data_IF_346621534695
#
_entry.id   IF_346621534695
#
_cell.length_a   1.000
_cell.length_b   1.000
_cell.length_c   1.000
_cell.angle_alpha   90.00
_cell.angle_beta   90.00
_cell.angle_gamma   90.00
#
_symmetry.space_group_name_H-M   'P 1'
#
loop_
_entity.id
_entity.type
_entity.pdbx_description
1 polymer ?
#
# COMPACT_ATOMS: atom_id res chain seq x y z
N UNK A 1 23.64 22.14 -9.57
CA UNK A 1 23.19 23.34 -9.56
C UNK A 1 21.94 23.50 -8.98
N UNK A 2 21.68 24.69 -7.94
CA UNK A 2 21.28 24.50 -6.34
C UNK A 2 20.06 24.82 -6.78
N UNK A 3 18.23 25.30 -6.47
CA UNK A 3 17.97 26.03 -7.12
C UNK A 3 17.12 27.08 -6.55
N UNK A 4 16.74 28.00 -7.27
CA UNK A 4 16.49 29.67 -6.96
C UNK A 4 15.55 29.80 -6.02
N UNK A 5 14.42 28.65 -5.94
CA UNK A 5 13.25 28.79 -4.88
C UNK A 5 13.52 27.32 -3.54
N UNK A 6 14.80 26.97 -3.30
CA UNK A 6 15.33 26.60 -2.24
C UNK A 6 15.44 26.70 -1.07
N UNK A 7 14.77 27.34 -0.04
CA UNK A 7 14.70 28.28 0.99
C UNK A 7 14.26 27.33 2.47
N UNK A 8 14.98 27.11 3.46
CA UNK A 8 15.04 26.50 4.58
C UNK A 8 14.84 24.94 4.33
N UNK A 9 15.53 24.09 3.34
CA UNK A 9 15.42 22.98 3.23
C UNK A 9 16.42 21.83 3.19
N UNK A 10 16.77 21.15 4.55
CA UNK A 10 18.04 20.85 4.88
C UNK A 10 17.92 19.73 3.70
N UNK A 11 19.30 19.07 3.51
CA UNK A 11 19.50 18.08 2.60
C UNK A 11 19.11 16.77 2.71
N UNK A 12 19.55 16.29 4.48
CA UNK A 12 18.75 15.23 5.35
C UNK A 12 17.22 15.31 4.73
N UNK A 13 16.17 16.42 5.02
CA UNK A 13 14.63 16.14 4.78
C UNK A 13 14.39 16.02 3.70
N UNK A 14 15.24 16.47 2.57
CA UNK A 14 15.07 16.51 0.98
C UNK A 14 15.45 14.49 0.65
N UNK A 15 15.95 14.27 1.34
CA UNK A 15 16.45 12.50 0.93
C UNK A 15 15.37 11.78 1.85
N UNK A 16 14.91 12.22 3.01
CA UNK A 16 13.62 11.74 3.66
C UNK A 16 12.58 11.62 2.53
N UNK A 17 12.18 12.87 1.90
CA UNK A 17 10.89 12.96 1.20
C UNK A 17 11.42 12.08 -0.01
N UNK A 18 12.44 11.86 -0.37
CA UNK A 18 12.90 10.87 -1.87
C UNK A 18 12.58 9.96 -1.34
N UNK A 19 12.87 8.99 -0.15
CA UNK A 19 12.79 8.08 0.47
C UNK A 19 10.83 7.52 0.60
N UNK A 20 10.76 8.87 1.25
CA UNK A 20 9.01 8.50 1.40
C UNK A 20 8.23 8.32 0.39
N UNK A 21 8.10 8.85 -0.75
CA UNK A 21 7.79 9.05 -2.08
C UNK A 21 8.36 7.29 -2.50
N UNK A 22 9.47 6.66 -2.54
CA UNK A 22 9.29 5.49 -2.94
C UNK A 22 8.88 4.81 -2.20
N UNK A 23 8.94 4.77 -1.05
CA UNK A 23 8.04 3.72 -0.08
C UNK A 23 6.69 3.21 -0.32
N UNK A 24 6.08 4.87 -0.57
CA UNK A 24 4.77 5.06 -1.08
C UNK A 24 4.27 4.58 -2.64
N UNK A 25 5.26 4.84 -3.11
CA UNK A 25 5.21 4.18 -4.64
C UNK A 25 4.96 2.58 -4.59
N UNK A 26 5.99 2.24 -3.52
CA UNK A 26 5.92 0.74 -3.31
C UNK A 26 4.72 -0.10 -3.32
N UNK A 27 4.54 0.64 -1.67
CA UNK A 27 3.03 0.33 -1.24
C UNK A 27 1.59 0.08 -2.54
N UNK A 28 1.66 1.23 -3.09
CA UNK A 28 0.53 1.61 -4.20
C UNK A 28 0.87 0.53 -5.50
N UNK A 29 2.23 -0.18 -5.70
CA UNK A 29 2.29 -1.25 -6.61
C UNK A 29 2.28 -3.11 -5.81
N UNK A 30 2.42 -2.93 -4.74
CA UNK A 30 2.25 -4.07 -3.99
C UNK A 30 0.56 -4.11 -3.77
N UNK A 31 -0.07 -2.81 -3.15
CA UNK A 31 -1.88 -3.29 -3.17
C UNK A 31 -2.07 -3.22 -4.87
N UNK A 32 -1.66 -2.63 -5.85
CA UNK A 32 -2.37 -3.06 -7.27
C UNK A 32 -2.09 -4.55 -7.30
N UNK A 33 -0.65 -5.39 -7.12
CA UNK A 33 -0.65 -6.53 -7.36
C UNK A 33 -1.31 -7.61 -6.56
N UNK A 34 -1.78 -7.24 -5.74
CA UNK A 34 -2.72 -7.68 -4.40
C UNK A 34 -4.48 -7.64 -5.15
N UNK A 35 -4.80 -6.28 -5.56
CA UNK A 35 -6.19 -6.21 -6.47
C UNK A 35 -6.30 -7.47 -7.46
N UNK A 36 -5.36 -7.11 -8.32
CA UNK A 36 -5.38 -8.25 -9.52
C UNK A 36 -5.32 -9.56 -9.06
N UNK A 37 -4.91 -9.89 -7.90
CA UNK A 37 -5.10 -11.53 -8.01
C UNK A 37 -6.21 -11.88 -7.52
N UNK A 38 -7.26 -11.50 -6.56
CA UNK A 38 -8.28 -11.26 -6.22
C UNK A 38 -9.06 -11.07 -7.12
N UNK A 39 -9.07 -10.43 -8.22
CA UNK A 39 -9.84 -10.25 -9.72
C UNK A 39 -9.85 -11.50 -10.40
N UNK A 40 -8.82 -12.39 -10.29
CA UNK A 40 -8.63 -13.40 -11.19
C UNK A 40 -9.75 -14.25 -10.91
N UNK A 41 -10.36 -14.94 -12.19
CA UNK A 41 -10.96 -16.02 -12.41
C UNK A 41 -11.62 -17.25 -11.13
N UNK A 42 -10.07 -17.49 -11.10
CA UNK A 42 -9.64 -18.95 -10.19
C UNK A 42 -10.23 -18.51 -8.64
N UNK A 43 -9.59 -16.90 -8.25
CA UNK A 43 -10.01 -16.84 -6.95
C UNK A 43 -11.25 -15.79 -6.95
N UNK A 44 -11.71 -15.04 -7.60
CA UNK A 44 -12.83 -14.60 -7.99
C UNK A 44 -13.49 -14.01 -6.48
N UNK A 45 -12.65 -12.78 -6.10
CA UNK A 45 -12.96 -12.45 -4.86
C UNK A 45 -12.66 -11.02 -4.99
N UNK A 46 -14.29 -10.06 -5.58
CA UNK A 46 -14.34 -8.56 -6.02
C UNK A 46 -13.91 -7.80 -5.58
N UNK A 47 -14.85 -8.22 -3.68
CA UNK A 47 -14.28 -6.82 -2.97
C UNK A 47 -13.05 -6.67 -2.14
N UNK A 48 -12.46 -7.62 -1.83
CA UNK A 48 -11.17 -8.00 -2.05
C UNK A 48 -10.51 -6.72 -2.80
N UNK A 49 -10.48 -7.37 -4.40
CA UNK A 49 -10.10 -6.78 -5.51
C UNK A 49 -10.00 -5.28 -5.16
N UNK A 50 -11.48 -4.87 -4.97
CA UNK A 50 -12.04 -3.52 -4.81
C UNK A 50 -11.21 -2.55 -4.30
N UNK A 51 -10.95 -3.34 -2.50
CA UNK A 51 -10.06 -2.53 -1.76
C UNK A 51 -9.01 -2.55 -2.06
N UNK A 52 -8.30 -3.39 -2.03
CA UNK A 52 -6.59 -3.33 -2.31
C UNK A 52 -6.29 -2.16 -3.76
N UNK A 53 -7.60 -1.84 -4.40
CA UNK A 53 -7.05 -1.39 -5.68
C UNK A 53 -7.18 0.71 -5.58
N UNK A 54 -8.55 0.36 -4.68
CA UNK A 54 -8.63 1.90 -3.70
C UNK A 54 -7.80 2.21 -2.69
N UNK A 55 -7.42 1.16 -1.99
CA UNK A 55 -5.35 1.90 -1.24
C UNK A 55 -4.60 1.83 -2.35
N UNK A 56 -4.07 1.11 -3.10
CA UNK A 56 -3.50 1.60 -4.50
C UNK A 56 -3.53 2.80 -4.81
N UNK A 57 -4.51 3.36 -5.23
CA UNK A 57 -4.91 4.74 -5.97
C UNK A 57 -4.51 5.73 -4.39
N UNK A 58 -4.93 5.74 -3.59
CA UNK A 58 -4.62 6.43 -2.17
C UNK A 58 -3.30 6.73 -1.79
N UNK A 59 -2.89 5.61 -2.08
CA UNK A 59 -1.11 5.62 -1.61
C UNK A 59 -0.67 6.63 -3.25
N UNK A 60 -0.83 6.28 -4.75
CA UNK A 60 -0.53 7.22 -5.43
C UNK A 60 -0.59 8.48 -5.59
N UNK A 61 -2.29 9.04 -4.98
CA UNK A 61 -2.51 10.21 -5.11
C UNK A 61 -1.94 10.89 -4.05
N UNK A 62 -1.12 10.23 -2.79
CA UNK A 62 -0.55 10.65 -1.84
C UNK A 62 0.81 11.26 -2.17
N UNK A 63 1.76 10.03 -3.11
CA UNK A 63 2.66 9.94 -3.63
C UNK A 63 2.97 11.48 -4.57
N UNK A 64 1.90 11.45 -5.36
CA UNK A 64 1.71 12.87 -6.28
C UNK A 64 2.04 14.01 -5.71
N UNK A 65 1.03 14.32 -4.34
CA UNK A 65 1.41 15.32 -3.61
C UNK A 65 2.36 15.65 -2.80
N UNK A 66 3.18 14.59 -2.71
CA UNK A 66 4.30 14.98 -1.95
C UNK A 66 5.67 15.12 -3.68
N UNK A 67 5.66 14.37 -4.39
CA UNK A 67 6.26 14.95 -5.83
C UNK A 67 6.20 16.37 -6.11
N UNK A 68 4.84 17.19 -5.94
CA UNK A 68 4.50 18.73 -6.33
C UNK A 68 5.13 19.53 -5.31
N UNK A 69 5.11 18.63 -4.03
CA UNK A 69 5.99 19.46 -2.44
C UNK A 69 7.61 19.73 -2.92
N UNK A 70 7.70 18.65 -2.94
CA UNK A 70 9.76 18.33 -3.35
C UNK A 70 9.48 19.42 -4.32
N UNK A 71 8.92 19.53 -5.42
CA UNK A 71 9.11 20.29 -6.47
C UNK A 71 8.99 21.59 -6.21
N UNK A 72 7.92 21.90 -5.78
CA UNK A 72 7.62 23.55 -4.77
C UNK A 72 8.93 24.30 -3.90
N UNK A 73 9.63 22.83 -2.99
CA UNK A 73 10.28 23.72 -2.23
C UNK A 73 11.65 24.02 -2.82
N UNK A 74 11.67 23.41 -4.16
CA UNK A 74 13.09 23.26 -5.19
C UNK A 74 14.20 22.15 -4.56
N UNK A 75 13.49 20.88 -3.91
CA UNK A 75 14.14 20.05 -4.03
C UNK A 75 14.18 19.40 -5.43
N UNK A 76 15.45 17.97 -5.45
CA UNK A 76 15.05 17.46 -6.49
C UNK A 76 14.51 15.77 -6.20
N UNK A 77 13.95 16.04 -6.97
CA UNK A 77 13.20 14.16 -7.35
C UNK A 77 14.24 13.04 -7.36
N UNK A 78 14.35 11.90 -6.63
CA UNK A 78 15.00 11.02 -6.68
C UNK A 78 13.94 9.32 -6.75
N UNK A 79 13.48 8.88 -7.79
CA UNK A 79 12.49 8.00 -7.60
C UNK A 79 13.86 6.66 -7.83
N UNK A 80 13.89 5.70 -6.96
CA UNK A 80 14.12 4.69 -6.98
C UNK A 80 13.74 3.06 -7.19
N UNK A 81 14.57 1.97 -7.18
CA UNK A 81 13.88 0.97 -8.01
C UNK A 81 12.51 0.28 -6.88
N UNK A 82 11.47 0.34 -7.59
CA UNK A 82 10.68 -0.50 -6.60
C UNK A 82 10.74 -2.41 -6.20
N UNK A 83 10.78 -2.42 -5.33
CA UNK A 83 11.29 -3.68 -4.67
C UNK A 83 10.16 -4.41 -3.74
N UNK A 84 9.31 -5.05 -4.73
CA UNK A 84 8.13 -5.66 -3.33
C UNK A 84 8.72 -6.59 -2.45
N UNK A 85 9.63 -6.97 -2.02
CA UNK A 85 10.03 -7.86 -0.81
C UNK A 85 10.60 -7.24 0.06
N UNK A 86 11.56 -5.80 -0.32
CA UNK A 86 12.14 -5.08 0.66
C UNK A 86 11.13 -4.45 1.31
N UNK A 87 10.32 -4.10 0.92
CA UNK A 87 8.66 -3.24 1.36
C UNK A 87 8.12 -3.86 2.37
N UNK A 88 7.98 -5.17 1.73
CA UNK A 88 7.00 -6.64 2.73
C UNK A 88 7.29 -6.30 4.53
N UNK A 89 8.51 -6.45 4.48
CA UNK A 89 9.34 -6.81 5.66
C UNK A 89 9.98 -5.68 6.45
N UNK A 90 10.28 -4.67 5.63
CA UNK A 90 10.32 -2.80 6.42
C UNK A 90 9.54 -2.41 6.94
N UNK A 91 8.30 -2.16 5.87
CA UNK A 91 7.68 -0.81 6.11
C UNK A 91 6.29 -1.14 6.14
N UNK A 92 5.35 -2.06 5.98
CA UNK A 92 4.10 -2.44 6.17
C UNK A 92 3.14 -2.90 7.13
N UNK A 93 4.66 -2.88 8.28
CA UNK A 93 4.11 -3.57 9.74
C UNK A 93 4.35 -1.61 10.45
N UNK A 94 5.18 -1.27 10.26
CA UNK A 94 5.12 0.05 11.01
C UNK A 94 3.76 1.28 11.15
N UNK A 95 3.69 1.62 9.73
CA UNK A 95 3.07 2.61 9.89
C UNK A 95 1.42 2.61 9.62
N UNK A 96 1.15 1.48 9.54
CA UNK A 96 -0.39 1.23 9.42
C UNK A 96 -1.21 1.04 10.66
N UNK A 97 -0.52 1.00 11.73
CA UNK A 97 -1.72 0.34 12.85
C UNK A 97 -2.82 0.27 12.82
N UNK A 98 -3.84 1.22 12.75
CA UNK A 98 -5.49 0.56 12.24
C UNK A 98 -5.62 -0.34 10.90
N UNK A 99 -5.11 -0.12 9.59
CA UNK A 99 -4.82 -0.87 8.78
C UNK A 99 -4.14 -2.58 9.20
N UNK A 100 -3.20 -2.14 9.65
CA UNK A 100 -2.97 -3.57 10.51
C UNK A 100 -3.57 -4.26 11.14
N UNK A 101 -4.14 -3.81 11.91
CA UNK A 101 -5.40 -4.12 13.28
C UNK A 101 -6.57 -5.19 12.52
N UNK A 102 -6.98 -4.03 11.51
CA UNK A 102 -8.16 -4.40 10.61
C UNK A 102 -7.74 -5.74 9.45
N UNK A 103 -6.48 -5.45 9.08
CA UNK A 103 -5.79 -6.98 8.20
C UNK A 103 -5.75 -7.72 9.52
N UNK A 104 -5.29 -7.53 10.50
CA UNK A 104 -5.38 -8.52 11.84
C UNK A 104 -6.60 -9.58 12.00
N UNK A 105 -7.90 -8.61 12.19
CA UNK A 105 -8.81 -9.14 12.30
C UNK A 105 -9.87 -9.51 11.49
N UNK A 106 -9.25 -9.45 10.09
CA UNK A 106 -9.62 -9.89 8.97
C UNK A 106 -9.02 -11.40 8.70
N UNK A 107 -7.47 -11.54 8.81
CA UNK A 107 -6.91 -12.78 8.84
C UNK A 107 -7.20 -13.76 10.50
N UNK A 108 -8.15 -13.26 11.18
CA UNK A 108 -8.25 -14.10 12.77
C UNK A 108 -9.43 -14.85 12.62
N UNK A 109 -10.31 -13.18 11.76
CA UNK A 109 -11.80 -13.81 11.67
C UNK A 109 -11.60 -15.23 9.83
N UNK A 110 -10.96 -14.91 8.89
CA UNK A 110 -10.71 -15.66 7.84
C UNK A 110 -10.56 -17.13 8.23
N UNK A 111 -9.31 -17.18 9.56
CA UNK A 111 -8.52 -18.04 10.00
C UNK A 111 -9.60 -19.41 11.12
N UNK A 112 -10.57 -18.19 11.77
CA UNK A 112 -11.66 -18.96 12.38
C UNK A 112 -12.79 -19.62 11.26
N UNK A 113 -12.82 -19.30 10.55
CA UNK A 113 -14.46 -19.57 9.85
C UNK A 113 -13.48 -20.50 8.56
N UNK A 114 -12.17 -20.71 8.33
CA UNK A 114 -11.55 -21.64 7.07
C UNK A 114 -10.81 -22.68 8.25
N UNK A 115 -10.97 -22.38 9.24
CA UNK A 115 -10.52 -23.50 9.91
C UNK A 115 -10.72 -25.07 9.71
N UNK A 116 -12.26 -25.34 9.46
CA UNK A 116 -13.08 -26.46 8.80
C UNK A 116 -12.73 -27.09 6.92
N UNK A 117 -11.82 -27.55 6.92
CA UNK A 117 -11.33 -27.84 5.81
C UNK A 117 -12.54 -28.64 4.21
N UNK A 118 -13.30 -28.71 5.09
CA UNK A 118 -14.63 -29.02 4.32
C UNK A 118 -16.07 -27.40 3.78
N UNK A 119 -14.84 -26.52 4.64
CA UNK A 119 -16.37 -25.21 4.53
C UNK A 119 -14.89 -23.94 4.26
N UNK A 120 -13.81 -24.19 4.23
CA UNK A 120 -13.13 -23.15 3.89
C UNK A 120 -13.42 -22.04 2.64
N UNK A 121 -13.91 -22.84 1.28
CA UNK A 121 -13.85 -21.77 0.70
C UNK A 121 -15.06 -20.88 0.84
N UNK A 122 -16.09 -21.41 0.92
CA UNK A 122 -17.70 -21.19 1.33
C UNK A 122 -17.37 -20.00 2.18
N UNK A 123 -16.07 -19.79 3.51
CA UNK A 123 -15.98 -19.54 4.48
C UNK A 123 -15.10 -17.75 3.81
N UNK A 124 -14.60 -18.16 2.86
CA UNK A 124 -13.98 -17.35 1.98
C UNK A 124 -14.75 -16.20 1.39
N UNK A 125 -15.89 -16.92 0.30
CA UNK A 125 -16.75 -15.84 -0.27
C UNK A 125 -17.72 -15.38 0.87
N UNK A 126 -18.25 -16.15 2.00
CA UNK A 126 -19.10 -15.47 2.56
C UNK A 126 -18.21 -13.90 3.54
N UNK A 127 -16.96 -14.17 3.88
CA UNK A 127 -15.95 -13.27 4.19
C UNK A 127 -16.04 -12.00 3.79
N UNK A 128 -16.13 -12.36 2.23
CA UNK A 128 -16.24 -10.96 1.24
C UNK A 128 -17.38 -10.50 1.04
N UNK A 129 -18.55 -11.67 1.01
CA UNK A 129 -19.51 -10.87 0.62
C UNK A 129 -20.33 -9.92 1.32
N UNK A 130 -19.83 -10.05 2.76
CA UNK A 130 -20.45 -9.40 4.02
C UNK A 130 -19.42 -8.35 4.56
N UNK A 131 -17.84 -8.66 4.88
CA UNK A 131 -17.43 -7.81 6.14
C UNK A 131 -16.91 -6.65 4.93
N UNK A 132 -16.78 -7.00 3.88
CA UNK A 132 -15.74 -6.15 2.83
C UNK A 132 -17.08 -5.59 1.90
#
# INVERSE_FOLDING_TARGET
>A
MQSVVKQNLHAECEGDINKLINLKLNASYTYLALGMYFDRDDVALPKFSSFFLERSMKEREQTEKLLEYQNMRGGRILLQTISLCDYLEQNFLIDSHDTIKKLGDYIGSLTRITASETHGPMGEYLFDKHTL
#
